data_IF_306019039858
#
_entry.id   IF_306019039858
#
_cell.length_a   1.000
_cell.length_b   1.000
_cell.length_c   1.000
_cell.angle_alpha   90.00
_cell.angle_beta   90.00
_cell.angle_gamma   90.00
#
_symmetry.space_group_name_H-M   'P 1'
#
loop_
_entity.id
_entity.type
_entity.pdbx_description
1 polymer ?
#
# COMPACT_ATOMS: atom_id res chain seq x y z
N UNK A 1 3.26 -1.26 -16.40
CA UNK A 1 2.25 -1.97 -16.73
C UNK A 1 1.30 -1.15 -15.86
N UNK A 2 0.64 -0.44 -15.97
CA UNK A 2 -0.64 0.15 -15.09
C UNK A 2 -1.89 -0.73 -15.87
N UNK A 3 -2.66 -1.02 -15.11
CA UNK A 3 -3.99 -1.80 -15.41
C UNK A 3 -5.24 -0.35 -15.52
N UNK A 4 -4.87 -0.07 -17.06
CA UNK A 4 -6.25 0.65 -18.17
C UNK A 4 -5.65 0.73 -18.81
N UNK A 5 -6.54 -0.08 -19.83
CA UNK A 5 -6.22 -0.56 -21.48
C UNK A 5 -4.98 -0.90 -22.17
N UNK A 6 -4.91 -1.84 -22.78
CA UNK A 6 -3.54 -2.18 -23.55
C UNK A 6 -3.36 -0.45 -24.57
N UNK A 7 -4.02 0.12 -24.83
CA UNK A 7 -4.34 0.98 -25.23
C UNK A 7 -5.53 1.39 -25.51
N UNK A 8 -5.72 2.72 -24.37
CA UNK A 8 -6.46 3.35 -23.93
C UNK A 8 -6.75 4.17 -25.02
N UNK A 9 -8.17 4.12 -26.17
CA UNK A 9 -8.39 5.31 -27.08
C UNK A 9 -8.86 6.81 -26.13
N UNK A 10 -8.23 8.26 -26.48
CA UNK A 10 -7.89 9.14 -25.92
C UNK A 10 -9.65 10.12 -25.99
N UNK A 11 -9.78 9.88 -24.55
CA UNK A 11 -11.09 10.75 -24.63
C UNK A 11 -10.78 12.12 -23.80
N UNK A 12 -11.27 12.84 -24.49
CA UNK A 12 -11.06 14.63 -23.97
C UNK A 12 -12.00 14.60 -23.02
N UNK A 13 -11.27 14.87 -21.42
CA UNK A 13 -12.42 15.47 -20.53
C UNK A 13 -11.70 17.28 -20.00
N UNK A 14 -12.25 18.17 -20.69
CA UNK A 14 -11.95 19.30 -20.23
C UNK A 14 -12.56 19.28 -18.79
N UNK A 15 -11.61 19.53 -18.07
CA UNK A 15 -11.54 19.51 -16.83
C UNK A 15 -11.03 21.32 -16.22
N UNK A 16 -12.02 22.29 -15.82
CA UNK A 16 -11.61 23.06 -15.10
C UNK A 16 -11.49 23.08 -13.76
N UNK A 17 -10.37 23.63 -13.40
CA UNK A 17 -9.82 23.38 -12.28
C UNK A 17 -9.78 24.73 -11.14
N UNK A 18 -10.76 24.57 -10.73
CA UNK A 18 -11.45 26.22 -9.98
C UNK A 18 -10.43 25.32 -8.83
N UNK A 19 -9.28 26.53 -8.51
CA UNK A 19 -9.01 26.47 -7.31
C UNK A 19 -9.79 27.80 -6.87
N UNK A 20 -10.04 27.06 -5.18
CA UNK A 20 -10.88 27.95 -4.14
C UNK A 20 -9.57 29.19 -3.67
N UNK A 21 -10.37 30.05 -3.58
CA UNK A 21 -9.68 31.29 -3.32
C UNK A 21 -8.78 31.11 -1.19
N UNK A 22 -7.72 31.56 -1.20
CA UNK A 22 -6.68 31.11 0.17
C UNK A 22 -7.52 31.80 1.04
N UNK A 23 -8.07 31.04 2.30
CA UNK A 23 -7.90 31.35 3.46
C UNK A 23 -6.63 31.16 3.87
N UNK A 24 -6.14 32.23 4.33
CA UNK A 24 -4.71 32.34 4.75
C UNK A 24 -5.06 32.05 6.78
N UNK A 25 -4.42 31.27 6.10
CA UNK A 25 -4.39 30.67 8.04
C UNK A 25 -2.91 30.73 8.54
N UNK A 26 -2.68 31.58 9.08
CA UNK A 26 -1.26 31.57 9.66
C UNK A 26 -0.91 30.14 10.55
N UNK A 27 -0.41 29.50 9.81
CA UNK A 27 0.32 28.17 10.46
C UNK A 27 1.27 28.73 11.78
N UNK A 28 0.71 28.91 12.77
CA UNK A 28 1.83 29.25 14.04
C UNK A 28 2.22 28.13 14.19
N UNK A 29 3.78 27.71 14.03
CA UNK A 29 4.72 26.98 14.74
C UNK A 29 4.55 26.86 16.65
N UNK A 30 4.01 25.73 16.91
CA UNK A 30 4.47 25.56 18.24
C UNK A 30 5.98 25.39 18.58
N UNK A 31 6.56 25.41 19.80
CA UNK A 31 7.81 25.72 20.04
C UNK A 31 7.51 24.68 20.81
N UNK A 32 7.47 23.05 21.16
CA UNK A 32 8.33 22.36 21.84
C UNK A 32 7.56 20.93 21.74
N UNK A 33 8.40 20.19 20.56
CA UNK A 33 8.99 19.46 20.58
C UNK A 33 9.85 18.35 21.41
N UNK A 34 9.87 18.78 22.72
CA UNK A 34 10.47 17.30 23.46
C UNK A 34 9.55 16.46 24.19
N UNK A 35 9.29 15.39 23.41
CA UNK A 35 9.26 14.39 24.40
C UNK A 35 10.37 14.17 25.43
N UNK A 36 10.00 14.10 26.70
CA UNK A 36 10.79 13.57 27.54
C UNK A 36 10.85 12.48 27.71
N UNK A 37 12.04 11.92 27.90
CA UNK A 37 12.23 10.28 28.05
C UNK A 37 11.71 10.04 29.12
N UNK A 38 10.63 8.95 29.41
CA UNK A 38 9.72 7.99 30.52
C UNK A 38 11.35 7.40 30.87
N UNK A 39 11.89 7.66 31.78
CA UNK A 39 13.28 6.26 32.26
C UNK A 39 12.08 5.27 33.20
N UNK A 40 12.40 3.87 32.54
CA UNK A 40 11.90 2.50 32.87
C UNK A 40 13.06 2.08 33.70
N UNK A 41 12.81 2.28 35.10
CA UNK A 41 13.74 1.71 36.18
C UNK A 41 13.71 0.14 36.34
N UNK A 42 14.53 -0.59 35.84
CA UNK A 42 14.12 -2.50 36.41
C UNK A 42 15.76 -2.29 37.24
N UNK A 43 15.53 -2.83 38.38
CA UNK A 43 16.58 -3.11 39.09
C UNK A 43 18.22 -3.77 38.47
N UNK A 44 19.09 -3.10 38.71
CA UNK A 44 20.42 -4.02 39.05
C UNK A 44 21.69 -4.22 37.86
N UNK A 45 22.23 -3.50 37.73
CA UNK A 45 23.11 -3.13 37.09
C UNK A 45 23.46 -2.19 36.11
N UNK A 46 24.29 -1.04 36.80
CA UNK A 46 24.87 0.52 35.60
C UNK A 46 25.78 -0.47 35.12
N UNK A 47 25.25 -0.13 33.08
CA UNK A 47 26.28 0.30 32.39
C UNK A 47 26.21 1.61 32.28
N UNK A 48 26.61 2.53 31.88
CA UNK A 48 26.54 4.10 31.78
C UNK A 48 26.90 3.94 29.84
N UNK A 49 26.03 4.04 29.01
CA UNK A 49 26.19 4.11 27.68
C UNK A 49 26.70 5.69 27.40
N UNK A 50 27.90 5.61 27.01
CA UNK A 50 28.56 6.77 26.81
C UNK A 50 27.46 7.77 25.57
N UNK A 51 27.16 8.78 25.93
CA UNK A 51 26.51 9.20 24.41
C UNK A 51 26.96 10.19 23.01
N UNK A 52 28.31 8.99 23.07
CA UNK A 52 28.97 9.36 21.95
C UNK A 52 29.09 8.34 20.38
N UNK A 53 28.55 7.06 20.83
CA UNK A 53 28.83 6.17 19.56
C UNK A 53 27.56 6.04 19.00
N UNK A 54 26.85 7.20 18.37
CA UNK A 54 26.11 6.75 17.34
C UNK A 54 26.96 5.86 16.12
N UNK A 55 26.26 4.30 16.51
CA UNK A 55 26.47 3.61 14.95
C UNK A 55 26.98 4.59 13.68
N UNK A 56 28.12 4.22 13.38
CA UNK A 56 28.60 4.85 12.65
C UNK A 56 27.62 4.06 11.22
N UNK A 57 27.44 5.12 10.25
CA UNK A 57 26.20 5.32 9.44
C UNK A 57 26.79 4.71 8.31
N UNK A 58 27.27 3.41 8.07
CA UNK A 58 28.11 2.50 7.18
C UNK A 58 26.70 2.69 6.07
N UNK A 59 27.26 3.97 5.27
CA UNK A 59 26.87 3.82 3.89
C UNK A 59 27.15 2.89 2.92
N UNK A 60 25.66 2.06 2.22
CA UNK A 60 26.44 0.78 1.54
C UNK A 60 27.17 0.66 0.90
N UNK A 61 27.59 2.18 0.01
CA UNK A 61 28.70 2.62 -1.21
C UNK A 61 29.54 2.91 -0.69
N UNK A 62 30.28 2.23 0.15
CA UNK A 62 31.97 2.65 0.18
C UNK A 62 33.22 2.33 -0.19
N UNK A 63 32.71 1.09 -0.97
CA UNK A 63 33.58 0.28 -2.18
C UNK A 63 33.46 1.77 -2.93
N UNK A 64 35.41 2.09 -3.13
CA UNK A 64 35.54 3.09 -3.87
C UNK A 64 35.58 2.01 -5.60
N UNK A 65 35.43 0.96 -5.89
CA UNK A 65 35.92 0.62 -7.27
C UNK A 65 34.35 0.49 -7.47
N UNK A 66 33.20 0.51 -7.01
CA UNK A 66 31.49 0.86 -7.09
C UNK A 66 31.15 2.06 -7.71
N UNK A 67 32.01 3.15 -7.62
CA UNK A 67 31.40 4.47 -8.02
C UNK A 67 31.85 4.89 -9.40
N UNK A 68 31.24 5.67 -9.94
CA UNK A 68 31.49 6.44 -11.19
C UNK A 68 31.27 8.17 -10.92
N UNK A 69 31.90 8.62 -11.98
CA UNK A 69 31.75 10.09 -11.83
C UNK A 69 31.31 10.26 -13.44
N UNK A 70 30.80 11.09 -13.76
CA UNK A 70 30.27 11.61 -15.26
C UNK A 70 30.24 13.50 -14.55
N UNK A 71 31.02 14.12 -16.08
CA UNK A 71 29.92 15.50 -16.19
C UNK A 71 28.81 15.45 -16.96
N UNK A 72 27.57 15.96 -16.23
CA UNK A 72 26.52 15.58 -16.66
C UNK A 72 25.83 16.80 -17.27
N UNK A 73 25.99 18.01 -17.26
CA UNK A 73 25.80 19.33 -18.05
C UNK A 73 26.27 20.59 -17.94
N UNK A 74 26.31 21.25 -18.38
CA UNK A 74 26.50 22.98 -18.17
C UNK A 74 25.91 23.35 -17.17
N UNK A 75 26.18 24.21 -16.03
CA UNK A 75 25.00 24.78 -14.90
C UNK A 75 23.62 25.88 -15.71
N UNK A 76 24.04 25.95 -16.84
CA UNK A 76 22.76 26.70 -17.88
C UNK A 76 22.24 25.97 -18.17
N UNK A 77 22.29 24.74 -18.55
CA UNK A 77 21.38 23.74 -19.49
C UNK A 77 20.41 23.61 -18.87
N UNK A 78 20.07 23.46 -17.56
CA UNK A 78 19.36 23.14 -16.49
C UNK A 78 18.96 24.29 -15.39
N UNK A 79 17.45 24.87 -15.64
CA UNK A 79 16.77 26.20 -15.05
C UNK A 79 16.38 25.61 -13.92
N UNK A 80 16.29 27.11 -12.63
CA UNK A 80 15.77 26.67 -11.53
C UNK A 80 13.88 26.06 -11.99
N UNK A 81 13.65 24.82 -11.42
CA UNK A 81 12.48 24.20 -10.69
C UNK A 81 12.42 22.93 -11.79
N UNK A 82 13.66 22.73 -12.55
CA UNK A 82 13.44 22.11 -13.42
C UNK A 82 13.67 20.49 -13.11
N UNK A 83 13.32 19.29 -13.59
CA UNK A 83 14.59 18.33 -13.57
C UNK A 83 14.96 17.43 -15.00
N UNK A 84 15.96 16.57 -14.88
CA UNK A 84 16.66 15.90 -15.84
C UNK A 84 16.59 14.78 -16.16
N UNK A 85 16.79 13.78 -16.50
CA UNK A 85 17.35 12.30 -16.38
C UNK A 85 18.94 12.36 -17.43
N UNK A 86 19.44 12.16 -16.45
CA UNK A 86 21.17 11.77 -17.16
C UNK A 86 21.79 10.21 -17.12
N UNK A 87 22.93 10.29 -17.74
CA UNK A 87 23.51 9.18 -18.14
C UNK A 87 24.80 9.26 -17.91
N UNK A 88 24.80 8.43 -16.38
CA UNK A 88 26.38 8.13 -16.38
C UNK A 88 27.32 7.20 -16.70
N UNK A 89 26.74 6.45 -18.42
CA UNK A 89 27.17 5.12 -18.63
C UNK A 89 27.29 4.03 -18.28
N UNK A 90 26.71 3.93 -17.32
CA UNK A 90 26.58 2.38 -16.23
C UNK A 90 24.80 2.24 -15.65
N UNK A 91 24.07 3.91 -15.52
CA UNK A 91 23.02 3.88 -15.29
C UNK A 91 22.62 4.94 -15.24
N UNK A 92 21.05 5.47 -14.73
CA UNK A 92 20.81 6.93 -14.93
C UNK A 92 20.01 7.86 -13.78
N UNK A 93 20.61 8.60 -13.22
CA UNK A 93 19.98 9.69 -12.30
C UNK A 93 18.85 11.03 -12.85
N UNK A 94 18.12 11.23 -11.55
CA UNK A 94 17.45 12.39 -11.79
C UNK A 94 18.34 13.34 -11.53
N UNK A 95 19.08 14.56 -12.28
CA UNK A 95 19.18 15.65 -11.48
C UNK A 95 18.25 16.85 -11.79
N UNK A 96 18.38 17.66 -10.64
CA UNK A 96 17.57 18.58 -10.17
C UNK A 96 18.08 19.88 -9.96
N UNK A 97 17.54 20.66 -10.38
CA UNK A 97 18.05 22.24 -10.13
C UNK A 97 16.71 22.83 -9.46
N UNK A 98 16.80 23.24 -7.69
CA UNK A 98 15.95 24.22 -7.28
C UNK A 98 16.49 25.06 -6.05
N UNK A 99 15.76 26.19 -6.19
CA UNK A 99 16.34 27.19 -5.33
C UNK A 99 17.82 27.73 -5.90
N UNK A 100 18.47 27.84 -7.17
CA UNK A 100 19.86 27.74 -7.41
C UNK A 100 20.75 26.45 -6.84
N UNK A 101 20.26 25.62 -6.11
CA UNK A 101 20.80 24.48 -5.87
C UNK A 101 20.97 23.18 -6.58
N UNK A 102 21.76 22.27 -6.84
CA UNK A 102 21.67 20.99 -7.88
C UNK A 102 21.50 19.95 -6.64
N UNK A 103 20.84 18.81 -7.41
CA UNK A 103 20.26 17.58 -6.52
C UNK A 103 20.44 16.71 -7.69
N UNK A 104 20.96 15.11 -7.12
CA UNK A 104 20.97 13.91 -8.01
C UNK A 104 20.27 13.07 -7.05
N UNK A 105 19.53 12.26 -7.72
CA UNK A 105 18.78 10.94 -7.07
C UNK A 105 18.53 9.79 -7.69
N UNK A 106 18.03 8.56 -7.63
CA UNK A 106 17.21 7.62 -8.40
C UNK A 106 16.38 8.44 -9.42
N UNK A 107 15.68 7.86 -10.21
CA UNK A 107 15.52 8.39 -11.49
C UNK A 107 13.96 7.71 -12.04
N UNK A 108 14.08 6.47 -10.91
CA UNK A 108 12.77 5.81 -10.95
C UNK A 108 11.92 5.75 -9.75
N UNK A 109 10.31 5.90 -10.00
CA UNK A 109 10.11 5.69 -8.54
C UNK A 109 10.17 4.11 -7.82
N UNK A 110 10.57 3.53 -6.89
CA UNK A 110 10.78 2.37 -6.59
C UNK A 110 9.53 1.35 -6.32
N UNK A 111 8.63 1.79 -6.76
CA UNK A 111 7.21 1.53 -6.49
C UNK A 111 7.36 0.33 -7.61
N UNK A 112 7.33 1.06 -8.85
CA UNK A 112 6.50 0.36 -10.34
C UNK A 112 6.96 1.22 -11.11
N UNK A 113 8.48 1.98 -10.64
CA UNK A 113 9.16 2.09 -12.06
C UNK A 113 9.13 3.66 -12.42
N UNK A 114 7.97 4.15 -12.53
CA UNK A 114 7.26 5.20 -12.50
C UNK A 114 8.51 6.01 -13.44
N UNK A 115 8.85 6.90 -14.43
CA UNK A 115 10.06 7.78 -14.70
C UNK A 115 9.98 9.30 -14.33
N UNK A 116 10.53 9.16 -12.72
CA UNK A 116 10.30 10.94 -11.70
C UNK A 116 10.41 11.78 -12.86
N UNK A 117 11.14 11.93 -13.94
CA UNK A 117 11.37 13.24 -14.60
C UNK A 117 10.03 13.45 -15.20
N UNK A 118 8.95 12.81 -15.29
CA UNK A 118 7.80 12.79 -16.00
C UNK A 118 6.96 13.76 -14.92
N UNK A 119 7.21 13.22 -13.22
CA UNK A 119 6.62 13.89 -12.32
C UNK A 119 6.36 15.01 -11.78
N UNK A 120 6.42 15.77 -11.00
CA UNK A 120 6.26 17.15 -10.65
C UNK A 120 6.86 17.18 -9.06
N UNK A 121 8.05 18.63 -9.66
CA UNK A 121 8.98 18.81 -8.21
C UNK A 121 8.55 20.29 -8.01
N UNK A 122 7.62 20.18 -6.38
CA UNK A 122 7.55 21.24 -5.83
C UNK A 122 8.39 21.29 -4.28
N UNK A 123 8.26 22.17 -3.57
CA UNK A 123 9.15 22.59 -2.03
C UNK A 123 9.92 21.75 -1.70
N UNK A 124 10.95 21.04 -2.50
CA UNK A 124 12.12 19.82 -1.96
C UNK A 124 11.66 18.88 -2.40
N UNK A 125 10.62 18.51 -3.13
CA UNK A 125 10.10 17.41 -3.09
C UNK A 125 9.79 16.79 -4.63
N UNK A 126 10.16 15.75 -5.31
CA UNK A 126 9.52 14.99 -6.04
C UNK A 126 8.49 13.71 -6.29
N UNK A 127 7.34 14.24 -7.15
CA UNK A 127 5.89 13.28 -7.06
C UNK A 127 5.92 12.52 -8.00
N UNK A 128 5.96 11.34 -7.78
CA UNK A 128 5.95 10.23 -8.50
C UNK A 128 4.31 10.48 -10.07
N UNK A 129 5.23 10.44 -11.40
CA UNK A 129 3.70 10.71 -11.72
C UNK A 129 2.50 9.59 -12.28
N UNK A 130 2.77 8.19 -11.05
CA UNK A 130 1.96 7.30 -11.35
C UNK A 130 1.09 6.97 -10.31
N UNK A 131 1.39 7.16 -9.04
CA UNK A 131 0.96 6.84 -7.72
C UNK A 131 0.65 8.27 -6.70
N UNK A 132 1.80 9.19 -7.31
CA UNK A 132 1.60 10.21 -5.80
C UNK A 132 3.11 10.15 -5.40
N UNK A 133 3.34 8.84 -5.20
CA UNK A 133 4.50 8.90 -4.26
C UNK A 133 5.82 9.65 -3.78
N UNK A 134 5.92 10.38 -3.17
CA UNK A 134 6.84 11.42 -2.82
C UNK A 134 8.01 11.12 -2.38
N UNK A 135 9.41 11.93 -2.85
CA UNK A 135 10.16 11.84 -1.77
C UNK A 135 11.30 13.02 -2.00
N UNK A 136 11.71 13.15 -0.83
CA UNK A 136 12.42 14.55 -0.35
C UNK A 136 14.01 14.80 -1.49
N UNK A 137 14.10 16.09 -2.04
CA UNK A 137 15.35 15.66 -3.05
C UNK A 137 16.78 15.68 -2.25
N UNK A 138 16.53 16.43 -1.24
CA UNK A 138 17.57 16.75 -0.52
C UNK A 138 18.37 15.35 0.14
N UNK A 139 17.58 14.24 0.63
CA UNK A 139 17.90 13.21 1.55
C UNK A 139 17.33 11.98 0.48
N UNK A 140 16.38 12.13 0.06
CA UNK A 140 16.32 11.07 -1.03
C UNK A 140 15.02 9.99 -0.35
N UNK A 141 14.65 10.45 1.01
CA UNK A 141 13.56 9.33 1.47
C UNK A 141 12.01 9.58 0.90
N UNK A 142 11.51 8.74 1.13
CA UNK A 142 10.02 8.79 1.05
C UNK A 142 9.01 9.35 1.59
N UNK A 143 8.61 10.39 1.69
CA UNK A 143 7.95 11.02 2.85
C UNK A 143 6.35 10.96 2.37
N UNK A 144 5.51 10.04 1.04
CA UNK A 144 4.36 9.58 1.15
C UNK A 144 4.55 8.35 0.64
N UNK A 145 3.41 7.47 0.26
CA UNK A 145 3.34 6.30 -0.30
C UNK A 145 2.31 6.26 -1.29
N UNK A 146 2.31 5.42 -2.39
CA UNK A 146 3.20 3.85 -2.54
C UNK A 146 3.70 3.60 -2.62
N UNK A 147 4.83 2.71 -1.83
CA UNK A 147 6.64 2.14 -1.93
C UNK A 147 7.15 2.17 -0.88
N UNK A 148 7.92 1.41 -0.75
CA UNK A 148 8.57 1.39 0.76
C UNK A 148 10.18 2.01 1.08
N UNK A 149 11.05 1.94 -0.01
CA UNK A 149 11.84 2.28 -0.19
C UNK A 149 12.28 4.00 -0.44
N UNK A 150 13.37 4.85 -0.26
CA UNK A 150 13.31 5.90 -0.57
C UNK A 150 14.39 5.64 -1.91
N UNK A 151 14.69 6.92 -2.35
CA UNK A 151 15.73 6.85 -3.59
C UNK A 151 17.40 6.70 -2.96
N UNK A 152 18.07 6.40 -3.84
CA UNK A 152 19.73 6.68 -3.89
C UNK A 152 19.82 7.94 -4.23
N UNK A 153 20.40 8.62 -3.05
CA UNK A 153 21.43 10.02 -3.01
C UNK A 153 22.78 10.00 -4.00
N UNK A 154 22.69 10.59 -4.64
CA UNK A 154 23.99 11.08 -5.56
C UNK A 154 24.35 12.29 -5.29
N UNK A 155 25.91 12.15 -5.03
CA UNK A 155 26.91 13.33 -4.96
C UNK A 155 26.67 14.25 -6.07
N UNK A 156 26.80 15.90 -6.10
CA UNK A 156 26.80 16.46 -7.04
C UNK A 156 27.93 17.60 -6.35
N UNK A 157 28.70 18.07 -7.38
CA UNK A 157 29.78 19.05 -7.53
C UNK A 157 29.97 19.84 -8.60
N UNK A 158 30.14 20.84 -8.75
CA UNK A 158 29.75 21.86 -9.63
C UNK A 158 31.45 22.81 -9.79
N UNK A 159 32.53 22.32 -11.15
CA UNK A 159 33.59 22.88 -11.52
C UNK A 159 33.42 23.43 -12.74
N UNK A 160 33.94 24.83 -12.76
CA UNK A 160 33.94 25.48 -14.14
C UNK A 160 32.99 25.58 -14.65
N UNK A 161 32.01 25.97 -14.14
CA UNK A 161 30.56 25.92 -15.10
C UNK A 161 29.77 24.36 -15.34
N UNK A 162 30.42 23.32 -14.86
CA UNK A 162 30.26 22.03 -15.05
C UNK A 162 29.45 21.11 -14.10
N UNK A 163 28.64 20.80 -14.06
CA UNK A 163 27.66 19.93 -13.01
C UNK A 163 28.27 18.66 -13.58
N UNK A 164 28.92 17.44 -12.20
CA UNK A 164 29.14 16.45 -12.05
C UNK A 164 28.36 15.58 -10.87
N UNK A 165 27.97 14.61 -11.43
CA UNK A 165 27.67 13.40 -10.20
C UNK A 165 28.26 12.22 -9.81
N UNK A 166 28.52 12.42 -8.71
CA UNK A 166 29.22 11.00 -8.43
C UNK A 166 28.39 9.66 -7.47
N UNK A 167 28.44 8.62 -7.86
CA UNK A 167 27.20 7.68 -7.87
C UNK A 167 27.74 6.21 -7.74
N UNK A 168 27.15 5.75 -6.64
CA UNK A 168 27.55 3.83 -6.90
C UNK A 168 26.96 3.14 -8.36
N UNK A 169 27.62 2.60 -8.78
CA UNK A 169 27.06 1.50 -9.75
C UNK A 169 26.13 0.93 -9.30
N UNK A 170 25.58 0.31 -8.23
CA UNK A 170 24.75 -1.28 -7.78
C UNK A 170 23.62 0.23 -7.56
N UNK A 171 23.99 1.40 -6.59
CA UNK A 171 22.97 2.39 -6.31
C UNK A 171 22.10 2.82 -8.03
N UNK A 172 22.72 2.99 -8.89
CA UNK A 172 22.14 3.34 -10.11
C UNK A 172 21.44 2.03 -10.89
N UNK A 173 21.75 0.53 -10.57
CA UNK A 173 20.88 -0.28 -11.09
C UNK A 173 19.80 -0.12 -10.25
N UNK A 174 19.48 -0.50 -8.86
CA UNK A 174 18.99 -0.58 -7.84
C UNK A 174 17.59 0.34 -7.69
N UNK A 175 18.00 1.53 -8.25
CA UNK A 175 17.20 2.98 -8.30
C UNK A 175 16.09 3.11 -6.92
N UNK A 176 16.57 1.91 -5.73
CA UNK A 176 16.38 1.78 -4.37
C UNK A 176 16.90 1.92 -3.43
N UNK A 177 16.63 2.33 -1.80
CA UNK A 177 17.49 2.62 -0.53
C UNK A 177 16.60 1.92 0.16
N UNK A 178 16.87 1.04 0.85
CA UNK A 178 16.55 1.14 2.16
C UNK A 178 16.54 1.53 3.08
N UNK A 179 15.83 1.72 4.43
CA UNK A 179 16.45 2.62 5.87
C UNK A 179 17.23 1.93 6.20
N UNK A 180 18.54 2.43 7.05
CA UNK A 180 19.28 1.58 8.47
C UNK A 180 18.18 0.89 8.75
N UNK A 181 18.37 -0.34 9.79
CA UNK A 181 17.20 -0.56 10.24
C UNK A 181 18.15 -1.52 11.96
N UNK A 182 17.41 -1.01 12.37
CA UNK A 182 18.00 -2.35 13.98
C UNK A 182 17.86 -3.71 13.81
N UNK A 183 18.05 -4.50 14.23
CA UNK A 183 18.16 -5.53 14.54
C UNK A 183 17.74 -6.34 15.80
N UNK A 184 17.22 -7.59 16.03
CA UNK A 184 16.98 -7.66 17.42
C UNK A 184 18.43 -8.29 18.38
N UNK A 185 18.07 -7.84 19.61
CA UNK A 185 19.69 -7.89 20.69
C UNK A 185 19.29 -9.24 21.51
N UNK A 186 18.25 -9.65 21.40
CA UNK A 186 18.01 -10.88 22.45
C UNK A 186 17.10 -12.00 22.44
N UNK A 187 17.32 -12.74 21.11
CA UNK A 187 16.64 -13.88 20.24
C UNK A 187 16.54 -15.19 21.35
N UNK A 188 17.46 -15.36 22.10
CA UNK A 188 18.28 -17.06 22.81
C UNK A 188 16.61 -16.77 23.89
N UNK A 189 16.20 -16.12 24.52
CA UNK A 189 15.36 -16.36 25.56
C UNK A 189 14.24 -15.91 25.53
N UNK A 190 13.27 -15.74 24.40
CA UNK A 190 12.26 -15.32 24.57
C UNK A 190 10.91 -17.01 24.54
N UNK A 191 10.61 -17.01 25.69
CA UNK A 191 9.45 -17.86 25.30
C UNK A 191 8.57 -17.58 24.05
N UNK A 192 7.77 -18.43 23.27
CA UNK A 192 7.25 -18.39 22.51
C UNK A 192 5.99 -18.09 22.79
N UNK A 193 5.39 -17.57 23.91
CA UNK A 193 4.18 -17.38 24.14
C UNK A 193 4.20 -15.87 24.84
N UNK A 194 5.40 -15.05 24.72
CA UNK A 194 5.61 -13.58 25.15
C UNK A 194 6.18 -12.70 23.87
N UNK A 195 5.74 -11.39 23.67
CA UNK A 195 6.37 -10.68 22.59
C UNK A 195 6.77 -9.24 22.78
N UNK A 196 7.59 -8.56 22.82
CA UNK A 196 6.58 -6.91 23.05
C UNK A 196 5.85 -5.93 21.97
N UNK A 197 6.46 -6.51 20.69
CA UNK A 197 5.23 -6.08 19.84
C UNK A 197 4.23 -7.32 19.27
N UNK A 198 3.10 -7.29 18.92
CA UNK A 198 2.20 -8.21 18.28
C UNK A 198 2.01 -7.24 17.59
N UNK A 199 1.67 -7.48 15.80
CA UNK A 199 1.37 -7.28 15.43
C UNK A 199 0.08 -7.89 14.33
N UNK A 200 -1.22 -7.81 14.32
CA UNK A 200 -2.31 -8.63 13.30
C UNK A 200 -2.57 -7.92 12.40
N UNK A 201 -2.35 -8.92 11.55
CA UNK A 201 -2.19 -8.87 10.02
C UNK A 201 -1.06 -8.25 9.32
N UNK A 202 -0.62 -8.88 8.09
CA UNK A 202 0.62 -9.01 7.49
C UNK A 202 0.04 -7.87 6.38
N UNK A 203 -0.17 -7.20 6.61
CA UNK A 203 -0.84 -6.43 5.23
C UNK A 203 0.25 -5.12 5.29
N UNK A 204 0.31 -4.03 4.21
CA UNK A 204 1.27 -2.90 4.41
C UNK A 204 1.00 -2.06 5.29
N UNK A 205 0.29 -2.14 6.09
CA UNK A 205 0.29 -1.15 7.64
C UNK A 205 1.04 -2.03 8.35
N UNK A 206 1.18 -3.46 8.44
CA UNK A 206 1.65 -4.21 9.00
C UNK A 206 3.07 -3.94 9.42
N UNK A 207 3.09 -4.32 7.79
CA UNK A 207 5.06 -4.43 7.68
C UNK A 207 5.24 -3.01 8.05
N UNK A 208 4.66 -1.93 7.45
CA UNK A 208 5.47 -0.81 7.71
C UNK A 208 5.33 -0.36 8.95
N UNK A 209 4.69 -0.85 10.15
CA UNK A 209 4.56 -0.38 11.13
C UNK A 209 6.21 -1.90 12.06
N UNK A 210 6.25 -2.68 11.51
CA UNK A 210 7.48 -3.56 11.50
C UNK A 210 8.47 -2.94 11.48
N UNK A 211 8.81 -2.70 10.15
CA UNK A 211 9.76 -1.41 9.33
C UNK A 211 10.47 -0.03 10.07
N UNK A 212 8.74 0.82 10.26
CA UNK A 212 9.44 1.58 11.17
C UNK A 212 9.96 1.23 12.43
N UNK A 213 9.94 0.45 13.16
CA UNK A 213 10.12 0.03 14.72
C UNK A 213 11.47 -0.07 14.77
N UNK A 214 11.63 -1.00 13.50
CA UNK A 214 13.35 -1.06 13.35
C UNK A 214 14.28 0.02 13.16
N UNK A 215 13.89 0.68 12.11
CA UNK A 215 13.93 1.95 11.90
C UNK A 215 14.30 3.23 12.97
N UNK A 216 13.42 3.00 13.54
CA UNK A 216 13.45 3.80 14.88
C UNK A 216 14.85 3.18 15.93
N UNK A 217 15.12 2.23 15.54
CA UNK A 217 15.84 1.44 16.53
C UNK A 217 15.33 0.58 17.71
N UNK A 218 14.02 0.58 17.46
CA UNK A 218 13.48 -0.73 18.43
C UNK A 218 14.36 -2.21 17.92
N UNK A 219 14.60 -2.39 19.45
CA UNK A 219 15.54 -3.83 19.23
C UNK A 219 15.07 -5.17 19.75
N UNK A 220 13.53 -4.74 20.22
CA UNK A 220 13.09 -5.99 21.18
C UNK A 220 12.59 -6.86 20.03
N UNK A 221 11.73 -7.86 20.46
CA UNK A 221 10.75 -8.93 19.49
C UNK A 221 9.81 -8.36 18.55
N UNK A 222 10.06 -8.71 17.59
CA UNK A 222 8.16 -8.45 16.72
C UNK A 222 8.06 -9.59 16.10
N UNK A 223 6.68 -9.57 16.62
CA UNK A 223 5.81 -11.07 15.99
C UNK A 223 4.69 -10.17 14.96
N UNK A 224 5.02 -11.14 13.78
CA UNK A 224 3.44 -10.14 12.95
C UNK A 224 2.72 -11.67 12.44
N UNK A 225 1.55 -11.92 12.61
CA UNK A 225 0.64 -12.67 12.38
C UNK A 225 -0.55 -12.48 11.58
N UNK A 226 -0.76 -13.20 10.14
CA UNK A 226 -1.79 -13.47 9.14
C UNK A 226 -2.64 -14.28 9.29
N UNK A 227 -3.78 -14.61 8.99
CA UNK A 227 -4.61 -15.72 8.55
C UNK A 227 -3.99 -16.43 7.13
N UNK A 228 -3.30 -15.50 6.52
CA UNK A 228 -3.22 -16.33 5.04
C UNK A 228 -1.75 -17.05 4.94
N UNK A 229 -1.33 -17.81 4.07
CA UNK A 229 -0.12 -18.46 3.85
C UNK A 229 0.83 -17.74 3.24
N UNK A 230 0.71 -16.51 3.16
CA UNK A 230 1.61 -15.99 2.34
C UNK A 230 2.19 -15.03 3.30
N UNK A 231 3.66 -14.37 2.90
CA UNK A 231 4.07 -12.88 3.46
C UNK A 231 3.29 -12.02 2.86
N UNK A 232 3.88 -10.86 3.42
CA UNK A 232 2.97 -9.48 2.81
C UNK A 232 3.39 -9.37 1.82
N UNK A 233 2.59 -8.83 1.27
CA UNK A 233 2.15 -8.48 -0.95
C UNK A 233 1.82 -7.68 -1.02
N UNK A 234 1.41 -6.67 -2.21
CA UNK A 234 0.57 -6.01 -2.49
C UNK A 234 -0.42 -6.10 -3.32
N UNK A 235 -1.80 -5.83 -2.31
CA UNK A 235 -2.63 -6.45 -2.41
C UNK A 235 -3.43 -5.70 -3.92
N UNK A 236 -3.15 -4.36 -3.91
CA UNK A 236 -3.13 -3.92 -5.46
C UNK A 236 -3.16 -4.15 -6.81
N UNK A 237 -2.09 -4.86 -6.43
CA UNK A 237 -1.98 -5.87 -7.68
C UNK A 237 -3.01 -7.11 -8.21
N UNK A 238 -3.54 -7.60 -7.36
CA UNK A 238 -4.67 -8.45 -7.33
C UNK A 238 -5.99 -8.58 -8.28
N UNK A 239 -6.19 -6.51 -8.85
CA UNK A 239 -7.14 -6.50 -9.55
C UNK A 239 -6.40 -5.30 -10.97
N UNK A 240 -5.11 -4.85 -10.77
CA UNK A 240 -4.67 -4.61 -12.02
C UNK A 240 -3.94 -4.92 -12.57
N UNK A 241 -2.80 -6.43 -11.99
CA UNK A 241 -1.74 -7.28 -13.01
C UNK A 241 -2.17 -8.45 -12.77
N UNK A 242 -3.31 -8.54 -12.85
CA UNK A 242 -3.73 -9.77 -12.07
C UNK A 242 -3.34 -11.35 -12.86
N UNK A 243 -3.22 -12.05 -12.19
CA UNK A 243 -2.82 -13.57 -13.16
C UNK A 243 -0.83 -13.46 -12.79
N UNK A 244 -1.11 -12.93 -11.16
CA UNK A 244 0.36 -13.42 -10.38
C UNK A 244 0.61 -14.23 -9.44
N UNK A 245 1.58 -15.02 -9.53
CA UNK A 245 1.86 -15.35 -8.58
C UNK A 245 2.21 -14.39 -6.86
N UNK A 246 2.21 -15.26 -5.70
CA UNK A 246 2.20 -14.47 -5.02
C UNK A 246 3.40 -14.01 -4.66
N UNK A 247 4.57 -14.77 -4.69
CA UNK A 247 6.08 -14.65 -4.49
C UNK A 247 6.59 -12.86 -5.39
N UNK A 248 6.02 -13.05 -6.35
CA UNK A 248 6.28 -12.08 -7.63
C UNK A 248 5.24 -10.60 -7.44
N UNK A 249 5.09 -10.81 -6.13
CA UNK A 249 4.08 -9.62 -5.54
C UNK A 249 4.29 -9.19 -4.27
N UNK A 250 5.32 -9.97 -3.60
CA UNK A 250 5.29 -9.91 -1.99
C UNK A 250 6.30 -8.39 -2.28
N UNK A 251 5.98 -7.65 -1.02
CA UNK A 251 6.25 -6.34 -0.56
C UNK A 251 7.67 -6.49 0.15
N UNK A 252 8.21 -7.66 0.93
CA UNK A 252 9.81 -7.87 0.77
C UNK A 252 9.80 -9.64 0.49
N UNK A 253 11.44 -10.11 0.45
CA UNK A 253 11.49 -10.94 0.43
C UNK A 253 11.48 -11.69 1.99
N UNK A 254 11.77 -12.99 1.72
CA UNK A 254 11.73 -13.74 2.82
C UNK A 254 12.99 -13.38 3.75
N UNK A 255 13.99 -13.15 3.11
CA UNK A 255 15.20 -12.63 3.54
C UNK A 255 15.31 -11.36 4.47
N UNK A 256 14.31 -10.85 3.93
CA UNK A 256 14.27 -9.43 4.50
C UNK A 256 13.70 -9.83 6.26
N UNK A 257 12.76 -10.43 6.51
CA UNK A 257 12.43 -10.50 7.70
C UNK A 257 12.88 -10.98 8.48
N UNK A 258 14.23 -12.30 8.13
CA UNK A 258 15.56 -12.95 8.56
C UNK A 258 16.08 -11.87 9.27
N UNK A 259 16.60 -11.25 8.00
CA UNK A 259 17.50 -9.90 8.51
C UNK A 259 17.29 -9.34 9.32
N UNK A 260 16.23 -8.53 9.74
CA UNK A 260 15.96 -8.01 10.73
C UNK A 260 14.82 -8.27 12.06
N UNK A 261 14.68 -9.49 12.17
CA UNK A 261 14.39 -10.59 12.74
C UNK A 261 12.89 -9.65 13.53
N UNK A 262 11.76 -9.92 12.44
CA UNK A 262 10.64 -9.61 12.05
C UNK A 262 9.91 -11.39 12.24
N UNK A 263 9.26 -11.70 13.12
CA UNK A 263 9.27 -12.80 12.88
C UNK A 263 7.86 -12.88 12.48
N UNK A 264 7.33 -13.70 11.40
CA UNK A 264 6.41 -14.18 10.44
C UNK A 264 5.16 -15.06 10.73
N UNK A 265 4.32 -15.42 11.53
CA UNK A 265 3.17 -16.46 11.76
C UNK A 265 2.35 -16.59 10.64
N UNK A 266 2.20 -16.91 9.72
CA UNK A 266 1.72 -17.51 8.92
C UNK A 266 0.62 -18.38 9.01
N UNK A 267 -0.96 -18.61 8.41
CA UNK A 267 -1.43 -19.25 8.08
C UNK A 267 -2.37 -19.21 9.95
N UNK A 268 -2.21 -18.49 10.67
CA UNK A 268 -2.45 -18.17 12.02
C UNK A 268 -3.51 -17.23 12.44
N UNK A 269 -4.49 -17.81 12.60
CA UNK A 269 -5.61 -17.00 12.65
C UNK A 269 -5.88 -16.38 14.36
N UNK A 270 -6.13 -14.65 14.76
CA UNK A 270 -6.35 -14.67 16.05
C UNK A 270 -8.09 -14.86 16.17
N UNK A 271 -8.49 -15.28 17.36
CA UNK A 271 -10.07 -15.37 17.19
C UNK A 271 -10.73 -14.85 18.20
N UNK A 272 -9.88 -14.62 19.23
CA UNK A 272 -10.05 -13.65 20.47
C UNK A 272 -8.80 -12.51 21.21
N UNK A 273 -9.37 -12.05 22.05
CA UNK A 273 -8.41 -10.67 22.19
C UNK A 273 -8.85 -10.50 24.06
N UNK A 274 -8.03 -10.26 24.85
CA UNK A 274 -7.99 -10.34 26.19
C UNK A 274 -7.16 -8.93 26.16
N UNK A 275 -7.78 -7.71 26.42
CA UNK A 275 -7.49 -6.34 26.41
C UNK A 275 -6.88 -6.48 27.87
N UNK A 276 -7.33 -6.64 28.82
CA UNK A 276 -6.32 -6.67 30.45
C UNK A 276 -5.60 -7.42 30.79
N UNK A 277 -5.75 -8.82 30.39
CA UNK A 277 -4.34 -9.30 30.64
C UNK A 277 -3.25 -9.56 29.41
N UNK A 278 -3.27 -7.93 28.61
CA UNK A 278 -2.83 -7.93 27.35
C UNK A 278 -2.64 -9.37 26.55
N UNK A 279 -3.33 -10.25 26.12
CA UNK A 279 -3.35 -11.38 25.29
C UNK A 279 -4.38 -11.66 23.97
N UNK A 280 -3.54 -12.38 23.33
CA UNK A 280 -4.41 -12.76 22.24
C UNK A 280 -4.83 -14.23 22.32
N UNK A 281 -5.84 -14.93 21.45
CA UNK A 281 -5.97 -16.30 21.36
C UNK A 281 -6.16 -16.51 20.12
N UNK A 282 -5.63 -17.19 19.23
CA UNK A 282 -5.47 -18.30 18.18
C UNK A 282 -6.61 -19.13 17.69
N UNK A 283 -6.83 -19.43 16.69
CA UNK A 283 -7.65 -20.48 16.35
C UNK A 283 -7.95 -22.05 17.07
N UNK A 284 -6.25 -22.28 17.25
CA UNK A 284 -5.77 -23.51 17.46
C UNK A 284 -5.76 -23.52 19.24
N UNK A 285 -6.45 -22.35 19.46
CA UNK A 285 -5.98 -22.48 21.22
C UNK A 285 -4.97 -22.20 21.80
N UNK A 286 -4.06 -21.88 20.79
CA UNK A 286 -2.60 -21.01 21.47
C UNK A 286 -2.63 -19.72 22.19
N UNK A 287 -2.34 -19.05 22.83
CA UNK A 287 -2.29 -17.91 22.80
C UNK A 287 -1.08 -17.21 23.57
N UNK A 288 -0.11 -15.83 22.89
CA UNK A 288 0.22 -14.99 23.37
C UNK A 288 -0.20 -13.44 23.54
N UNK A 289 1.29 -13.19 24.58
CA UNK A 289 1.00 -12.61 25.26
C UNK A 289 1.60 -11.07 25.00
N UNK A 290 1.73 -9.79 24.58
CA UNK A 290 1.71 -8.73 24.43
C UNK A 290 2.41 -7.71 25.39
N UNK A 291 2.91 -6.59 24.91
CA UNK A 291 3.43 -5.59 25.79
C UNK A 291 2.67 -4.47 25.16
N UNK A 292 2.54 -4.11 23.62
CA UNK A 292 2.44 -3.65 22.73
C UNK A 292 1.38 -4.52 21.47
N UNK A 293 0.28 -3.75 21.31
CA UNK A 293 -0.52 -4.73 19.80
C UNK A 293 -0.93 -3.53 18.71
N UNK A 294 -0.35 -3.94 18.05
CA UNK A 294 -1.29 -3.12 16.91
C UNK A 294 -2.31 -4.09 15.81
N UNK A 295 -3.73 -3.67 15.58
CA UNK A 295 -4.42 -4.52 15.10
C UNK A 295 -4.68 -3.84 13.92
N UNK A 296 -3.93 -4.52 12.14
CA UNK A 296 -3.96 -4.01 11.12
C UNK A 296 -4.51 -5.25 10.49
N UNK A 297 -5.34 -5.55 10.58
CA UNK A 297 -6.35 -6.65 10.13
C UNK A 297 -6.85 -6.60 8.79
N UNK A 298 -7.10 -5.23 8.43
CA UNK A 298 -8.07 -5.22 7.52
C UNK A 298 -9.40 -5.23 7.00
N UNK A 299 -9.77 -5.52 6.23
CA UNK A 299 -11.13 -5.98 6.17
C UNK A 299 -11.62 -7.20 4.82
N UNK A 300 -12.54 -7.53 5.04
CA UNK A 300 -13.38 -8.54 4.22
C UNK A 300 -14.32 -8.13 3.54
N UNK A 301 -14.26 -8.91 2.26
CA UNK A 301 -15.08 -8.51 1.02
C UNK A 301 -16.78 -8.43 1.67
N UNK A 302 -17.44 -7.60 1.01
CA UNK A 302 -18.72 -8.04 1.10
C UNK A 302 -19.19 -9.09 0.34
N UNK A 303 -20.24 -10.01 0.53
CA UNK A 303 -20.89 -10.53 -0.25
C UNK A 303 -22.66 -10.51 -1.09
N UNK A 304 -22.93 -11.26 -2.15
CA UNK A 304 -24.18 -11.07 -2.28
C UNK A 304 -25.38 -11.46 -1.35
N UNK A 305 -26.30 -11.21 -1.14
CA UNK A 305 -27.33 -11.73 -0.06
C UNK A 305 -28.42 -11.82 -0.93
N UNK A 306 -28.43 -13.42 -2.22
CA UNK A 306 -28.63 -13.96 -3.24
C UNK A 306 -28.92 -15.13 -2.97
N UNK A 307 -29.78 -15.80 -3.73
CA UNK A 307 -29.41 -17.61 -4.17
C UNK A 307 -28.30 -17.39 -5.09
N UNK A 308 -27.53 -18.79 -5.05
CA UNK A 308 -26.56 -19.14 -5.59
C UNK A 308 -25.03 -18.03 -5.42
N UNK A 309 -25.23 -17.56 -4.52
CA UNK A 309 -23.84 -16.39 -4.15
C UNK A 309 -22.75 -17.35 -3.66
N UNK A 310 -22.77 -18.66 -3.37
CA UNK A 310 -22.09 -19.92 -2.72
C UNK A 310 -21.54 -20.50 -4.25
N UNK A 311 -22.00 -20.37 -5.58
CA UNK A 311 -21.29 -20.45 -6.32
C UNK A 311 -19.48 -20.65 -6.92
N UNK A 312 -19.09 -21.79 -6.92
CA UNK A 312 -17.75 -21.82 -6.94
C UNK A 312 -16.81 -20.83 -7.99
N UNK A 313 -18.01 -20.66 -8.79
CA UNK A 313 -17.46 -19.10 -10.04
C UNK A 313 -17.89 -17.76 -9.78
N UNK A 314 -18.46 -17.74 -8.31
CA UNK A 314 -18.33 -16.55 -8.45
C UNK A 314 -17.88 -16.23 -7.01
N UNK A 315 -17.45 -15.14 -7.21
CA UNK A 315 -15.65 -14.55 -7.12
C UNK A 315 -16.04 -13.17 -5.79
N UNK A 316 -15.08 -13.34 -4.39
CA UNK A 316 -14.93 -12.03 -4.04
C UNK A 316 -13.00 -11.72 -4.29
N UNK A 317 -12.55 -10.76 -4.79
CA UNK A 317 -11.23 -11.15 -4.86
C UNK A 317 -10.60 -10.33 -3.63
N UNK A 318 -9.75 -11.39 -2.58
CA UNK A 318 -9.22 -10.82 -1.69
C UNK A 318 -7.32 -11.73 -1.84
N UNK A 319 -7.22 -13.09 -2.52
CA UNK A 319 -6.21 -13.54 -2.46
C UNK A 319 -5.67 -13.33 -4.01
N UNK A 320 -4.09 -13.84 -4.13
CA UNK A 320 -3.68 -14.41 -5.38
C UNK A 320 -4.34 -15.34 -6.17
N UNK A 321 -4.71 -16.28 -5.55
CA UNK A 321 -6.11 -17.17 -6.40
C UNK A 321 -7.36 -17.14 -6.65
N UNK A 322 -8.07 -16.08 -5.86
CA UNK A 322 -9.42 -15.78 -5.99
C UNK A 322 -8.80 -14.97 -7.84
N UNK A 323 -8.03 -14.25 -7.41
CA UNK A 323 -8.24 -13.33 -8.76
C UNK A 323 -7.33 -14.14 -10.15
N UNK A 324 -6.12 -15.65 -10.31
CA UNK A 324 -5.74 -16.38 -11.07
C UNK A 324 -7.01 -16.84 -11.48
N UNK A 325 -8.03 -17.31 -10.43
CA UNK A 325 -8.90 -18.04 -10.82
C UNK A 325 -9.59 -17.77 -11.77
N UNK A 326 -10.35 -16.03 -10.81
CA UNK A 326 -11.35 -15.52 -12.31
C UNK A 326 -10.31 -14.87 -13.72
N UNK A 327 -8.97 -14.63 -13.61
CA UNK A 327 -8.46 -14.21 -14.93
C UNK A 327 -9.00 -15.87 -15.94
N UNK A 328 -8.38 -16.74 -15.21
CA UNK A 328 -8.40 -18.62 -16.09
C UNK A 328 -10.11 -18.85 -16.84
N UNK A 329 -11.06 -18.93 -15.75
CA UNK A 329 -12.37 -18.53 -16.08
C UNK A 329 -12.86 -17.52 -16.74
N UNK A 330 -12.39 -16.25 -16.81
CA UNK A 330 -13.03 -15.63 -17.51
C UNK A 330 -12.87 -15.39 -18.85
N UNK A 331 -11.30 -16.20 -19.59
CA UNK A 331 -10.53 -16.13 -20.60
C UNK A 331 -12.02 -16.44 -21.87
N UNK A 332 -11.84 -15.92 -22.92
CA UNK A 332 -12.61 -16.22 -24.08
C UNK A 332 -14.67 -16.40 -23.42
N UNK A 333 -15.19 -16.20 -22.31
CA UNK A 333 -16.42 -16.68 -21.02
C UNK A 333 -16.73 -15.02 -21.25
N UNK A 334 -17.85 -15.56 -20.80
CA UNK A 334 -19.17 -13.77 -20.51
C UNK A 334 -18.86 -13.70 -18.52
N UNK A 335 -18.33 -12.74 -18.27
CA UNK A 335 -17.86 -12.06 -17.26
C UNK A 335 -18.66 -11.11 -16.84
N UNK A 336 -19.45 -11.38 -15.44
CA UNK A 336 -20.44 -10.33 -15.14
C UNK A 336 -19.60 -9.44 -13.82
N UNK A 337 -19.47 -8.91 -13.70
CA UNK A 337 -18.86 -7.70 -12.33
C UNK A 337 -20.19 -6.99 -11.71
N UNK A 338 -20.00 -7.30 -10.37
CA UNK A 338 -21.32 -6.46 -9.30
C UNK A 338 -20.34 -5.92 -8.57
N UNK A 339 -21.06 -4.38 -8.74
CA UNK A 339 -20.66 -3.34 -8.29
C UNK A 339 -19.56 -2.37 -9.34
N UNK A 340 -19.76 -1.20 -9.59
CA UNK A 340 -18.53 0.11 -10.69
C UNK A 340 -17.74 0.64 -9.78
N UNK A 341 -17.54 0.43 -8.55
CA UNK A 341 -16.32 0.67 -7.82
C UNK A 341 -15.14 0.45 -8.03
N UNK A 342 -13.99 0.62 -7.65
CA UNK A 342 -12.57 0.57 -7.88
C UNK A 342 -12.16 -0.92 -8.43
N UNK A 343 -12.79 -1.83 -7.57
CA UNK A 343 -12.15 -3.02 -7.51
C UNK A 343 -12.74 -3.79 -9.35
N UNK A 344 -14.33 -4.02 -9.18
CA UNK A 344 -14.93 -3.69 -10.32
C UNK A 344 -14.39 -3.52 -11.72
N UNK A 345 -14.37 -2.08 -11.33
CA UNK A 345 -13.79 -1.33 -12.82
C UNK A 345 -12.49 -1.32 -13.01
N UNK A 346 -11.43 -2.05 -12.06
CA UNK A 346 -10.11 -2.94 -12.11
C UNK A 346 -10.36 -3.88 -13.20
N UNK A 347 -11.07 -4.58 -12.35
CA UNK A 347 -11.67 -5.88 -13.02
C UNK A 347 -11.52 -5.85 -14.23
N UNK A 348 -12.73 -5.20 -14.54
CA UNK A 348 -13.77 -4.85 -15.85
C UNK A 348 -12.70 -4.60 -17.11
N UNK A 349 -11.74 -3.28 -16.51
CA UNK A 349 -10.59 -2.82 -17.34
C UNK A 349 -9.70 -3.86 -17.63
N UNK A 350 -9.05 -5.09 -16.58
CA UNK A 350 -8.04 -6.22 -16.97
C UNK A 350 -8.50 -7.21 -17.74
N UNK A 351 -10.31 -7.39 -17.90
CA UNK A 351 -10.79 -8.61 -18.29
C UNK A 351 -11.53 -7.93 -19.80
N UNK A 352 -11.01 -6.53 -19.62
CA UNK A 352 -12.59 -6.63 -21.30
C UNK A 352 -11.51 -7.17 -22.82
N UNK A 353 -10.21 -7.35 -22.47
CA UNK A 353 -9.63 -7.73 -23.95
C UNK A 353 -9.07 -9.55 -23.46
N UNK A 354 -9.86 -10.30 -22.29
CA UNK A 354 -9.30 -11.26 -22.51
C UNK A 354 -10.65 -12.16 -22.28
N UNK A 355 -11.75 -11.47 -21.75
CA UNK A 355 -12.81 -12.16 -21.95
C UNK A 355 -14.03 -11.73 -23.20
N UNK A 356 -14.78 -13.25 -23.52
CA UNK A 356 -15.83 -12.33 -24.59
C UNK A 356 -16.56 -11.58 -24.38
N UNK A 357 -17.17 -11.54 -23.09
CA UNK A 357 -17.49 -9.95 -22.83
C UNK A 357 -17.89 -9.67 -21.55
N UNK A 358 -18.22 -8.27 -20.95
CA UNK A 358 -17.80 -7.90 -19.57
C UNK A 358 -18.95 -6.81 -19.76
N UNK A 359 -19.97 -7.46 -18.38
CA UNK A 359 -21.38 -6.95 -18.06
C UNK A 359 -20.87 -6.36 -16.27
N UNK A 360 -21.22 -5.03 -16.53
CA UNK A 360 -20.90 -4.53 -15.29
C UNK A 360 -22.62 -3.80 -14.80
N UNK A 361 -22.45 -4.44 -13.07
CA UNK A 361 -24.04 -4.43 -12.94
C UNK A 361 -24.13 -3.27 -11.73
N UNK A 362 -24.39 -2.18 -11.60
CA UNK A 362 -24.48 -1.35 -9.95
C UNK A 362 -25.82 -0.50 -9.85
N UNK A 363 -25.79 -0.48 -8.20
CA UNK A 363 -27.01 0.13 -7.82
C UNK A 363 -27.24 2.17 -8.39
N UNK A 364 -25.99 2.54 -8.26
CA UNK A 364 -26.12 3.98 -8.59
C UNK A 364 -26.02 4.22 -10.29
N UNK A 365 -26.62 5.07 -10.46
CA UNK A 365 -26.45 5.93 -11.95
C UNK A 365 -25.59 5.55 -12.74
N UNK A 366 -24.31 6.50 -11.99
CA UNK A 366 -22.98 6.40 -13.02
C UNK A 366 -21.88 5.99 -11.51
N UNK A 367 -21.17 5.28 -12.27
CA UNK A 367 -19.41 5.08 -11.98
C UNK A 367 -18.94 6.05 -11.20
N UNK A 368 -18.65 5.64 -9.49
CA UNK A 368 -17.77 7.07 -9.20
C UNK A 368 -18.03 8.42 -8.73
N UNK A 369 -19.70 8.32 -8.94
CA UNK A 369 -20.18 9.26 -8.70
C UNK A 369 -20.29 10.03 -7.35
N UNK A 370 -20.22 9.38 -5.79
CA UNK A 370 -19.90 9.50 -4.92
C UNK A 370 -18.22 10.28 -4.31
N UNK A 371 -17.23 10.02 -5.45
CA UNK A 371 -15.79 10.09 -5.08
C UNK A 371 -15.33 11.05 -5.96
N UNK A 372 -15.90 11.15 -7.20
CA UNK A 372 -15.39 11.47 -8.44
C UNK A 372 -16.14 12.51 -8.75
N UNK A 373 -17.51 12.82 -8.86
CA UNK A 373 -18.69 13.44 -9.14
C UNK A 373 -18.89 12.91 -10.55
N UNK A 374 -19.90 13.11 -11.01
CA UNK A 374 -20.92 12.73 -11.81
C UNK A 374 -20.03 13.19 -13.29
N UNK A 375 -19.73 14.52 -13.68
CA UNK A 375 -18.81 14.48 -15.22
C UNK A 375 -17.53 13.68 -15.11
N UNK A 376 -17.01 13.48 -14.23
CA UNK A 376 -16.12 12.07 -14.21
C UNK A 376 -16.39 10.99 -14.33
N UNK A 377 -17.35 10.42 -13.26
CA UNK A 377 -17.97 9.21 -13.36
C UNK A 377 -18.72 8.62 -15.11
N UNK A 378 -19.09 9.89 -15.45
CA UNK A 378 -19.35 9.62 -16.99
C UNK A 378 -18.76 9.47 -18.17
N UNK A 379 -17.55 10.53 -18.07
CA UNK A 379 -16.15 10.23 -19.16
C UNK A 379 -15.41 9.12 -18.76
N UNK A 380 -15.65 8.42 -17.80
CA UNK A 380 -15.15 6.88 -17.53
C UNK A 380 -16.53 5.92 -17.83
N UNK A 381 -17.22 6.13 -17.62
CA UNK A 381 -18.47 5.38 -17.77
C UNK A 381 -17.94 5.06 -19.29
N UNK A 382 -18.01 6.22 -20.20
CA UNK A 382 -17.86 6.13 -21.34
C UNK A 382 -16.98 5.62 -22.36
N UNK A 383 -16.02 5.39 -21.55
CA UNK A 383 -14.33 5.20 -22.19
C UNK A 383 -14.58 3.67 -22.06
N UNK A 384 -15.21 2.72 -21.04
CA UNK A 384 -15.36 1.83 -20.52
C UNK A 384 -16.46 0.71 -21.57
N UNK A 385 -17.38 1.79 -21.79
CA UNK A 385 -18.36 1.39 -22.95
C UNK A 385 -17.33 1.36 -24.68
N UNK A 386 -17.18 2.40 -24.67
CA UNK A 386 -15.96 2.04 -26.16
C UNK A 386 -15.25 1.05 -25.72
N UNK A 387 -14.42 0.61 -24.72
CA UNK A 387 -14.37 -1.00 -25.15
C UNK A 387 -14.83 -1.98 -24.89
N UNK A 388 -16.38 -1.90 -25.11
CA UNK A 388 -17.08 -2.93 -25.09
C UNK A 388 -17.11 -3.62 -24.33
N UNK A 389 -17.30 -2.76 -22.69
CA UNK A 389 -17.87 -3.26 -21.23
C UNK A 389 -19.20 -2.81 -21.46
N UNK A 390 -20.23 -3.87 -20.99
CA UNK A 390 -22.10 -3.44 -20.60
C UNK A 390 -22.32 -2.71 -19.54
N UNK A 391 -23.04 -1.57 -19.24
CA UNK A 391 -23.43 -1.04 -17.75
C UNK A 391 -25.08 -1.81 -17.86
N UNK A 392 -25.21 -2.07 -16.85
CA UNK A 392 -26.55 -2.42 -16.03
C UNK A 392 -26.62 -1.19 -15.01
N UNK A 393 -27.03 -0.35 -14.55
CA UNK A 393 -27.29 0.76 -13.83
C UNK A 393 -28.43 0.93 -13.16
N UNK A 394 -28.67 1.17 -11.72
CA UNK A 394 -29.86 1.28 -11.49
C UNK A 394 -30.65 0.14 -10.93
N UNK A 395 -30.11 -1.36 -10.83
CA UNK A 395 -30.73 -2.26 -10.66
C UNK A 395 -29.73 -3.30 -9.99
N UNK A 396 -29.68 -4.30 -9.32
CA UNK A 396 -29.22 -5.39 -8.81
C UNK A 396 -29.14 -6.44 -9.46
N UNK A 397 -28.41 -7.67 -8.41
CA UNK A 397 -28.80 -9.12 -8.67
C UNK A 397 -29.25 -9.82 -7.99
N UNK A 398 -30.49 -10.43 -8.79
CA UNK A 398 -31.76 -10.93 -7.96
C UNK A 398 -31.23 -12.44 -7.60
N UNK A 399 -30.55 -13.00 -8.44
CA UNK A 399 -30.56 -14.32 -8.28
C UNK A 399 -29.23 -15.06 -9.40
N UNK A 400 -28.46 -15.93 -8.53
CA UNK A 400 -27.44 -16.79 -9.28
C UNK A 400 -27.90 -17.91 -9.85
N UNK A 401 -28.25 -18.21 -11.27
CA UNK A 401 -28.47 -19.51 -11.44
C UNK A 401 -27.51 -20.43 -12.22
N UNK A 402 -27.21 -21.52 -11.68
CA UNK A 402 -26.25 -22.75 -11.87
C UNK A 402 -27.00 -23.76 -13.04
N UNK A 403 -25.94 -24.27 -13.88
CA UNK A 403 -26.06 -25.48 -14.67
C UNK A 403 -24.91 -26.27 -13.80
N UNK A 404 -25.27 -27.64 -14.06
CA UNK A 404 -24.62 -28.71 -13.91
C UNK A 404 -23.39 -28.35 -12.22
N UNK A 405 -23.99 -27.06 -11.24
CA UNK A 405 -23.26 -27.19 -10.35
C UNK A 405 -22.62 -25.48 -10.15
N UNK A 406 -22.51 -25.10 -11.78
CA UNK A 406 -21.68 -23.16 -12.20
C UNK A 406 -22.52 -22.56 -12.25
N UNK A 407 -22.48 -21.53 -12.12
CA UNK A 407 -23.04 -20.17 -12.68
C UNK A 407 -22.88 -20.11 -14.30
N UNK A 408 -24.08 -19.95 -14.79
CA UNK A 408 -24.66 -20.10 -16.15
C UNK A 408 -25.00 -18.75 -16.25
N UNK A 409 -26.30 -18.17 -15.06
CA UNK A 409 -27.10 -16.98 -15.61
C UNK A 409 -26.84 -15.59 -14.09
N UNK A 410 -26.54 -14.16 -14.57
CA UNK A 410 -26.88 -13.74 -13.16
C UNK A 410 -28.45 -13.42 -14.08
N UNK A 411 -29.31 -13.26 -13.10
CA UNK A 411 -30.55 -12.24 -13.10
C UNK A 411 -30.75 -11.36 -12.34
N UNK A 412 -31.25 -10.16 -12.76
CA UNK A 412 -31.17 -8.92 -12.62
C UNK A 412 -32.27 -8.67 -11.85
N UNK A 413 -33.11 -7.87 -11.06
CA UNK A 413 -33.93 -7.07 -10.55
C UNK A 413 -34.77 -6.47 -11.59
N UNK A 414 -34.44 -5.85 -12.53
CA UNK A 414 -35.04 -5.45 -13.78
C UNK A 414 -35.53 -6.26 -14.77
N UNK A 415 -35.73 -7.20 -14.38
CA UNK A 415 -35.66 -8.70 -14.74
C UNK A 415 -34.90 -9.37 -16.07
N UNK A 416 -33.84 -8.62 -16.46
CA UNK A 416 -32.86 -8.66 -17.00
C UNK A 416 -32.21 -10.39 -16.98
N UNK A 417 -31.52 -11.04 -17.81
CA UNK A 417 -30.99 -12.20 -17.69
C UNK A 417 -29.48 -12.14 -18.48
N UNK A 418 -28.26 -12.37 -17.62
CA UNK A 418 -27.03 -12.43 -18.18
C UNK A 418 -26.51 -13.48 -18.02
N UNK A 419 -26.07 -14.16 -19.51
CA UNK A 419 -24.67 -15.14 -19.24
C UNK A 419 -23.95 -14.75 -18.52
N UNK A 420 -23.32 -15.39 -17.86
CA UNK A 420 -21.93 -15.56 -17.11
C UNK A 420 -21.84 -16.73 -16.39
N UNK A 421 -19.77 -16.67 -17.21
CA UNK A 421 -19.12 -18.25 -16.45
C UNK A 421 -18.62 -17.76 -15.38
N UNK A 422 -18.29 -16.25 -15.26
CA UNK A 422 -17.23 -16.22 -13.91
C UNK A 422 -18.68 -15.10 -13.55
N UNK A 423 -18.50 -14.44 -12.44
CA UNK A 423 -19.33 -13.53 -11.21
C UNK A 423 -18.12 -13.29 -10.44
N UNK A 424 -17.75 -11.76 -10.52
CA UNK A 424 -17.02 -11.32 -9.38
C UNK A 424 -17.54 -9.55 -9.10
N UNK A 425 -17.46 -9.57 -7.31
CA UNK A 425 -18.28 -9.01 -6.27
C UNK A 425 -17.69 -8.12 -6.01
N UNK A 426 -17.57 -6.84 -6.29
CA UNK A 426 -17.06 -5.79 -5.79
C UNK A 426 -17.95 -4.68 -5.28
N UNK A 427 -18.62 -5.17 -4.01
CA UNK A 427 -19.63 -4.22 -3.79
C UNK A 427 -19.28 -3.80 -2.49
N UNK A 428 -17.74 -3.89 -2.32
CA UNK A 428 -17.16 -3.03 -0.60
C UNK A 428 -16.64 -4.06 -0.22
N UNK A 429 -16.08 -3.53 1.29
CA UNK A 429 -15.65 -4.47 2.22
C UNK A 429 -16.20 -4.14 3.82
N UNK A 430 -16.09 -5.10 4.95
CA UNK A 430 -16.53 -4.46 6.18
C UNK A 430 -15.12 -4.90 6.81
N UNK A 431 -15.08 -4.24 7.93
CA UNK A 431 -13.52 -4.47 8.93
C UNK A 431 -13.66 -5.55 9.55
N UNK A 432 -12.46 -6.00 9.44
CA UNK A 432 -11.85 -7.67 10.66
C UNK A 432 -12.00 -7.36 11.31
N UNK A 433 -13.24 -7.06 12.15
CA UNK A 433 -13.11 -7.02 13.50
C UNK A 433 -13.62 -7.86 14.64
N UNK A 434 -14.20 -8.77 13.86
CA UNK A 434 -15.38 -9.84 14.63
C UNK A 434 -14.47 -10.28 15.80
N UNK A 435 -13.04 -10.26 15.86
CA UNK A 435 -12.43 -11.02 16.81
C UNK A 435 -12.32 -10.25 18.68
N UNK A 436 -12.88 -9.03 17.90
CA UNK A 436 -12.93 -7.54 19.13
C UNK A 436 -14.10 -7.97 19.91
N UNK A 437 -15.02 -8.90 19.89
CA UNK A 437 -16.22 -8.57 20.00
C UNK A 437 -16.39 -8.79 22.18
N UNK A 438 -15.88 -9.50 22.43
CA UNK A 438 -15.68 -9.92 23.82
C UNK A 438 -14.04 -9.36 24.26
N UNK A 439 -13.47 -8.33 23.60
CA UNK A 439 -11.84 -7.52 24.24
C UNK A 439 -12.52 -6.49 25.04
N UNK A 440 -13.42 -5.89 25.46
CA UNK A 440 -13.64 -4.42 25.65
C UNK A 440 -13.32 -3.08 24.80
N UNK A 441 -12.74 -3.49 23.40
CA UNK A 441 -12.81 -2.44 22.57
C UNK A 441 -13.92 -1.95 21.92
N UNK A 442 -14.02 -0.38 22.05
CA UNK A 442 -15.36 -0.46 21.27
C UNK A 442 -15.08 -0.12 19.91
N UNK A 443 -16.08 -0.36 19.19
CA UNK A 443 -16.30 -0.36 18.00
C UNK A 443 -17.36 0.59 17.10
N UNK A 444 -17.47 1.24 16.41
CA UNK A 444 -18.47 1.92 15.93
C UNK A 444 -19.47 1.31 15.20
N UNK A 445 -20.31 1.79 14.80
CA UNK A 445 -21.75 1.62 14.37
C UNK A 445 -21.65 0.19 12.40
N UNK A 446 -20.57 0.68 12.35
CA UNK A 446 -20.07 0.34 11.05
C UNK A 446 -18.48 -1.09 11.20
N UNK A 447 -18.39 -1.25 12.68
CA UNK A 447 -17.66 -1.81 13.33
C UNK A 447 -15.77 -1.58 12.94
N UNK A 448 -16.42 -0.56 13.05
CA UNK A 448 -14.35 0.43 12.45
C UNK A 448 -13.81 0.40 13.85
N UNK A 449 -12.95 0.47 14.30
CA UNK A 449 -12.03 0.55 15.48
C UNK A 449 -12.03 1.73 15.58
N UNK A 450 -12.19 2.92 16.15
CA UNK A 450 -12.17 4.80 16.70
C UNK A 450 -10.51 4.26 17.25
N UNK A 451 -9.89 5.55 16.91
CA UNK A 451 -8.73 5.93 16.93
C UNK A 451 -8.55 7.45 17.05
N UNK A 452 -7.05 7.77 17.91
CA UNK A 452 -6.79 9.45 17.98
C UNK A 452 -5.64 9.51 17.07
N UNK A 453 -5.92 10.49 17.09
CA UNK A 453 -4.52 10.77 15.42
C UNK A 453 -3.44 10.11 15.92
N UNK A 454 -2.85 9.69 16.94
CA UNK A 454 -1.47 9.17 17.63
C UNK A 454 -1.98 7.25 17.21
N UNK A 455 -3.18 7.04 16.34
CA UNK A 455 -3.53 5.80 16.25
C UNK A 455 -3.58 5.05 17.53
N UNK A 456 -3.55 5.44 18.15
CA UNK A 456 -4.28 4.80 19.92
C UNK A 456 -5.65 4.66 20.34
N UNK A 457 -6.03 3.54 20.05
CA UNK A 457 -7.16 3.30 20.96
C UNK A 457 -7.69 4.18 22.20
N UNK A 458 -8.67 5.02 22.25
CA UNK A 458 -8.80 5.06 23.76
C UNK A 458 -9.82 4.58 24.55
N UNK A 459 -9.88 4.02 25.61
CA UNK A 459 -11.11 2.80 26.38
C UNK A 459 -11.53 3.93 27.00
N UNK A 460 -12.89 4.47 26.49
CA UNK A 460 -13.95 4.85 26.98
C UNK A 460 -14.45 4.00 28.31
N UNK A 461 -14.49 4.78 29.08
CA UNK A 461 -14.91 4.24 30.55
C UNK A 461 -16.04 3.84 30.69
N UNK A 462 -17.19 3.28 30.80
CA UNK A 462 -18.33 3.01 30.63
C UNK A 462 -19.37 3.72 31.67
N UNK A 463 -18.31 4.17 32.64
CA UNK A 463 -18.77 5.09 33.96
C UNK A 463 -18.62 6.82 33.33
N UNK A 464 -18.45 6.77 32.08
CA UNK A 464 -17.84 8.75 31.94
C UNK A 464 -19.04 9.41 30.73
N UNK A 465 -19.82 8.18 30.37
CA UNK A 465 -20.56 8.43 29.35
C UNK A 465 -22.02 8.69 30.06
N UNK A 466 -22.44 8.82 30.91
CA UNK A 466 -23.14 9.69 31.73
C UNK A 466 -23.68 10.76 32.77
N UNK A 467 -22.33 11.49 32.35
CA UNK A 467 -22.66 12.97 32.86
C UNK A 467 -22.54 13.89 31.59
#
# INVERSE_FOLDING_TARGET
MGGCFSKPKPVEVKVEVVLPEKEREKEEMSPNGKASPLAYKANGTTRLYHHEERPIVLNPYTNPKDMVEASVCHVKDLENGQMREVDLGCGKALLIKQNGDFYAMGHKCPHYGAPLVKGVLSKGRVRCPWHGACFNIATGDIEDFPGLDGLPKFQVKIEKERVYIRASKQALQSQRRTKVMAKCIALSNYSTAITNVLIIGAGPAGLVCAETLRQEGFSDRIVMCTSEKYLPYDRSKLSKSMDSQAEQIFLRSKEFFHTYDIEMLTETQVVGMDSKNKRVVFKDGFRMEYNKLLIATGSTPKTLKCKGKELDNVFTIRTPEDANRVVKLASSKNAVIVGASFLGMEVAAYLCEKAHSVSVVELENIPFKKFLGEKVGLAIMKMFENNRVKFYMQTEVSELREQEGKLKEVVLKSGKVLRADVCVIGIGASPTTGFLKQSGVTLDAKGYIPVNKGFTITWINPHQAQT
#
